data_IF_939545784070
#
_entry.id   IF_939545784070
#
_cell.length_a   1.000
_cell.length_b   1.000
_cell.length_c   1.000
_cell.angle_alpha   90.00
_cell.angle_beta   90.00
_cell.angle_gamma   90.00
#
_symmetry.space_group_name_H-M   'P 1'
#
loop_
_entity.id
_entity.type
_entity.pdbx_description
1 polymer ?
#
# COMPACT_ATOMS: atom_id res chain seq x y z
N UNK A 1 -3.66 17.26 27.06
CA UNK A 1 -3.53 16.89 26.11
C UNK A 1 -2.01 17.32 25.62
N UNK A 2 -1.02 15.80 25.50
CA UNK A 2 0.11 15.80 25.36
C UNK A 2 0.06 14.81 24.09
N UNK A 3 0.02 15.82 22.94
CA UNK A 3 -0.46 15.48 21.68
C UNK A 3 0.95 15.39 20.72
N UNK A 4 1.33 14.30 20.54
CA UNK A 4 2.00 13.81 19.75
C UNK A 4 2.01 13.59 18.32
N UNK A 5 2.20 14.94 17.55
CA UNK A 5 1.50 15.05 16.36
C UNK A 5 2.32 14.22 15.27
N UNK A 6 1.61 13.26 14.89
CA UNK A 6 1.99 12.32 13.89
C UNK A 6 1.62 11.72 12.38
N UNK A 7 1.14 10.81 11.94
CA UNK A 7 0.39 10.30 11.01
C UNK A 7 -0.68 9.86 11.50
N UNK A 8 -2.22 10.07 10.67
CA UNK A 8 -3.00 9.62 10.91
C UNK A 8 -2.92 8.32 10.43
N UNK A 9 -4.19 7.75 10.76
CA UNK A 9 -5.05 6.40 9.81
C UNK A 9 -4.44 6.27 8.19
N UNK A 10 -4.16 5.51 7.44
CA UNK A 10 -4.02 4.76 6.17
C UNK A 10 -5.37 4.72 5.69
N UNK A 11 -5.73 5.53 4.92
CA UNK A 11 -7.44 4.85 4.16
C UNK A 11 -7.31 4.16 2.82
N UNK A 12 -7.98 3.46 2.55
CA UNK A 12 -7.84 2.73 1.27
C UNK A 12 -8.63 2.75 0.46
N UNK A 13 -9.57 3.26 -0.50
CA UNK A 13 -10.95 3.31 -1.19
C UNK A 13 -10.78 2.74 -2.80
N UNK A 14 -11.58 1.38 -2.68
CA UNK A 14 -11.83 0.77 -4.16
C UNK A 14 -12.90 0.95 -4.69
N UNK A 15 -13.33 2.16 -4.24
CA UNK A 15 -14.32 2.74 -5.18
C UNK A 15 -14.15 3.72 -6.43
N UNK A 16 -14.72 3.75 -7.15
CA UNK A 16 -14.27 5.15 -8.53
C UNK A 16 -14.75 6.12 -7.73
N UNK A 17 -14.98 6.59 -7.07
CA UNK A 17 -15.71 7.79 -6.06
C UNK A 17 -15.05 9.00 -5.15
N UNK A 18 -14.98 10.16 -4.84
CA UNK A 18 -14.32 10.64 -3.57
C UNK A 18 -14.35 10.23 -1.95
N UNK A 19 -13.42 10.48 -1.96
CA UNK A 19 -13.03 9.73 -0.11
C UNK A 19 -14.56 10.01 0.29
N UNK A 20 -15.29 11.20 0.30
CA UNK A 20 -16.26 11.64 1.26
C UNK A 20 -17.57 10.87 0.59
N UNK A 21 -17.54 10.63 -0.56
CA UNK A 21 -18.49 9.53 -1.12
C UNK A 21 -18.07 8.20 -1.01
N UNK A 22 -16.99 7.77 -0.55
CA UNK A 22 -16.88 6.61 -0.53
C UNK A 22 -16.92 6.07 1.55
N UNK A 23 -17.03 6.97 2.23
CA UNK A 23 -17.33 6.90 3.82
C UNK A 23 -18.39 5.78 4.06
N UNK A 24 -18.57 5.06 4.75
CA UNK A 24 -19.63 4.46 5.54
C UNK A 24 -19.81 3.19 4.71
N UNK A 25 -18.76 3.30 3.06
CA UNK A 25 -19.55 1.94 1.63
C UNK A 25 -18.44 0.44 2.37
N UNK A 26 -18.91 -0.02 2.08
CA UNK A 26 -18.54 -0.96 1.58
C UNK A 26 -16.74 -1.39 0.39
N UNK A 27 -16.44 -0.02 0.24
CA UNK A 27 -15.33 -0.08 -0.75
C UNK A 27 -14.27 0.89 0.03
N UNK A 28 -14.55 1.34 1.09
CA UNK A 28 -13.98 2.16 2.17
C UNK A 28 -13.08 1.59 3.39
N UNK A 29 -12.05 1.46 3.58
CA UNK A 29 -11.39 0.40 4.37
C UNK A 29 -10.13 1.74 5.25
N UNK A 30 -9.55 1.79 6.42
CA UNK A 30 -8.96 2.02 7.22
C UNK A 30 -8.29 1.42 7.89
N UNK A 31 -6.91 1.65 7.85
CA UNK A 31 -5.80 0.94 8.60
C UNK A 31 -5.25 2.12 9.79
N UNK A 32 -6.14 1.58 11.28
CA UNK A 32 -5.12 2.37 12.40
C UNK A 32 -4.30 1.16 12.65
N UNK A 33 -3.04 1.61 12.22
CA UNK A 33 -1.58 1.19 12.76
C UNK A 33 -0.32 1.73 14.09
N UNK A 34 -1.32 2.72 14.71
CA UNK A 34 -0.73 3.35 15.73
C UNK A 34 -1.60 3.48 16.31
N UNK A 35 -1.27 3.93 18.10
CA UNK A 35 -1.80 4.44 18.94
C UNK A 35 -1.98 5.68 18.72
N UNK A 36 -3.19 5.81 18.41
CA UNK A 36 -3.61 7.51 17.74
C UNK A 36 -4.87 7.98 18.70
N UNK A 37 -5.18 9.18 18.11
CA UNK A 37 -6.83 10.19 18.80
C UNK A 37 -7.56 9.44 18.08
N UNK A 38 -7.34 8.00 17.47
CA UNK A 38 -9.21 7.35 17.06
C UNK A 38 -9.81 7.11 18.40
N UNK A 39 -11.32 6.85 18.56
CA UNK A 39 -12.31 6.67 18.82
C UNK A 39 -12.61 4.80 19.30
N UNK A 40 -11.65 4.51 18.88
CA UNK A 40 -11.84 2.51 18.19
C UNK A 40 -12.02 1.96 19.50
N UNK A 41 -12.85 1.09 19.77
CA UNK A 41 -12.82 0.59 21.04
C UNK A 41 -11.97 -0.96 21.01
N UNK A 42 -11.48 -1.35 19.32
CA UNK A 42 -10.93 -2.78 19.40
C UNK A 42 -9.12 -2.33 19.62
N UNK A 43 -8.82 -1.26 19.08
CA UNK A 43 -7.09 -0.57 19.27
C UNK A 43 -6.81 -1.31 17.51
N UNK A 44 -5.59 -1.33 17.38
CA UNK A 44 -4.95 -0.65 16.01
C UNK A 44 -5.32 -2.37 15.37
N UNK A 45 -5.77 -1.76 14.04
CA UNK A 45 -6.25 -3.02 13.28
C UNK A 45 -6.42 -2.32 11.93
N UNK A 46 -7.39 -3.57 10.64
CA UNK A 46 -7.91 -2.80 9.31
C UNK A 46 -9.53 -3.02 9.52
N UNK A 47 -10.10 -1.98 9.25
CA UNK A 47 -11.61 -1.75 9.28
C UNK A 47 -12.32 -1.73 8.10
N UNK A 48 -13.35 -1.95 7.82
CA UNK A 48 -13.99 -1.55 6.55
C UNK A 48 -15.18 -0.51 7.36
N UNK A 49 -15.77 -0.35 5.59
CA UNK A 49 -17.14 0.63 6.27
C UNK A 49 -16.75 1.67 7.18
N UNK A 50 -15.54 2.28 6.60
CA UNK A 50 -14.81 3.83 7.71
C UNK A 50 -16.09 4.72 7.43
N UNK A 51 -15.72 5.62 8.52
CA UNK A 51 -16.23 6.99 8.63
C UNK A 51 -14.77 7.85 8.88
N UNK A 52 -14.73 8.93 7.95
CA UNK A 52 -13.34 9.64 9.10
C UNK A 52 -13.65 10.63 9.41
N UNK A 53 -12.48 11.36 10.05
CA UNK A 53 -12.93 12.52 11.14
C UNK A 53 -11.30 13.74 10.76
N UNK A 54 -11.64 14.53 10.96
CA UNK A 54 -10.36 15.80 10.99
C UNK A 54 -9.39 15.94 12.04
N UNK A 55 -8.59 15.59 11.94
CA UNK A 55 -7.85 16.37 13.49
C UNK A 55 -6.87 17.63 13.44
N UNK A 56 -6.56 17.95 11.96
CA UNK A 56 -5.94 19.10 11.68
C UNK A 56 -6.00 20.32 12.48
N UNK A 57 -7.30 20.99 12.72
CA UNK A 57 -7.32 22.16 13.51
C UNK A 57 -7.05 21.75 14.84
N UNK A 58 -7.13 20.42 15.56
CA UNK A 58 -7.26 20.45 16.62
C UNK A 58 -5.22 19.87 16.98
N UNK A 59 -4.56 20.42 16.10
CA UNK A 59 -3.80 19.92 16.12
C UNK A 59 -2.41 21.38 15.17
N UNK A 60 -3.47 22.59 15.67
CA UNK A 60 -2.91 23.68 15.08
C UNK A 60 -2.16 23.68 13.44
N UNK A 61 -3.12 22.77 12.73
CA UNK A 61 -2.66 22.77 11.27
C UNK A 61 -3.41 23.06 10.38
N UNK A 62 -3.70 23.73 9.46
CA UNK A 62 -4.53 24.26 8.40
C UNK A 62 -5.91 24.08 8.36
N UNK A 63 -6.56 24.82 8.38
CA UNK A 63 -8.47 24.84 8.42
C UNK A 63 -8.65 24.39 7.05
N UNK A 64 -8.04 24.28 5.98
CA UNK A 64 -8.46 23.41 4.58
C UNK A 64 -7.29 22.75 3.79
N UNK A 65 -7.33 21.63 3.18
CA UNK A 65 -6.10 21.76 2.04
C UNK A 65 -5.98 23.00 0.71
N UNK A 66 -7.11 23.62 0.77
CA UNK A 66 -6.57 24.56 -0.13
C UNK A 66 -5.60 25.94 0.52
N UNK A 67 -5.63 25.82 1.71
CA UNK A 67 -4.92 27.01 2.81
C UNK A 67 -3.87 26.37 2.53
N UNK A 68 -3.68 24.94 2.62
CA UNK A 68 -1.91 24.71 2.85
C UNK A 68 -1.76 24.64 1.14
N UNK A 69 -2.08 24.35 0.16
CA UNK A 69 -1.56 24.46 -1.08
C UNK A 69 -1.12 25.71 -1.34
N UNK A 70 -2.50 27.17 -1.01
CA UNK A 70 -1.76 28.09 -1.02
C UNK A 70 -0.58 28.64 -0.74
N UNK A 71 -0.04 28.39 0.93
CA UNK A 71 0.53 28.49 1.32
C UNK A 71 1.99 28.07 0.71
N UNK A 72 2.04 26.77 0.77
CA UNK A 72 2.91 26.40 -0.28
C UNK A 72 3.28 26.84 -1.59
N UNK A 73 2.51 27.47 -2.24
CA UNK A 73 2.80 27.98 -3.41
C UNK A 73 3.04 29.26 -3.04
N UNK A 74 2.79 30.41 -2.35
CA UNK A 74 3.03 31.31 -1.77
C UNK A 74 4.61 31.60 -0.92
N UNK A 75 5.27 30.35 -0.83
CA UNK A 75 6.42 29.86 -0.73
C UNK A 75 7.80 29.56 -1.39
N UNK A 76 7.03 29.40 -2.45
CA UNK A 76 7.27 28.93 -4.24
C UNK A 76 8.08 27.93 -4.25
N UNK A 77 6.75 26.79 -3.20
CA UNK A 77 6.72 25.24 -3.86
C UNK A 77 5.84 25.13 -4.41
N UNK A 78 6.15 23.69 -4.49
CA UNK A 78 5.03 22.89 -5.55
C UNK A 78 4.02 22.03 -4.88
N UNK A 79 3.10 22.24 -4.13
CA UNK A 79 2.01 21.32 -3.69
C UNK A 79 1.97 19.96 -4.65
N UNK A 80 1.99 18.91 -4.00
CA UNK A 80 1.40 17.56 -4.67
C UNK A 80 1.16 16.70 -4.03
N UNK A 81 0.29 15.77 -3.85
CA UNK A 81 -0.03 14.32 -2.93
C UNK A 81 1.02 12.93 -3.53
N UNK A 82 1.59 13.53 -4.21
CA UNK A 82 2.25 11.92 -4.51
C UNK A 82 1.69 11.58 -6.38
N UNK A 83 1.03 10.65 -6.13
CA UNK A 83 0.52 10.51 -7.14
C UNK A 83 -0.74 11.17 -7.78
N UNK A 84 -1.50 11.98 -6.78
CA UNK A 84 -2.56 12.74 -7.01
C UNK A 84 -1.84 14.58 -6.97
N UNK A 85 -2.36 15.41 -7.60
CA UNK A 85 -2.22 16.87 -7.98
C UNK A 85 -2.95 17.13 -6.56
N UNK A 86 -2.55 18.10 -5.96
CA UNK A 86 -3.04 18.87 -4.93
C UNK A 86 -4.12 19.82 -4.77
N UNK A 87 -4.53 19.81 -6.69
CA UNK A 87 -5.69 20.48 -6.92
C UNK A 87 -6.70 19.01 -7.34
N UNK A 88 -6.46 18.32 -7.03
CA UNK A 88 -7.69 16.87 -6.84
C UNK A 88 -9.15 17.02 -6.80
N UNK A 89 -10.20 16.75 -6.97
CA UNK A 89 -11.05 16.37 -6.78
C UNK A 89 -11.89 15.63 -5.51
N UNK A 90 -10.71 14.46 -5.68
CA UNK A 90 -10.84 13.57 -4.67
C UNK A 90 -11.07 13.63 -3.39
N UNK A 91 -10.65 14.92 -2.55
CA UNK A 91 -10.96 15.18 -1.45
C UNK A 91 -11.45 16.72 -1.94
N UNK A 92 -12.35 17.10 -0.60
CA UNK A 92 -12.72 18.61 -0.40
C UNK A 92 -11.71 19.32 0.10
N UNK A 93 -11.46 20.25 -1.19
CA UNK A 93 -10.58 21.07 -0.93
C UNK A 93 -10.42 22.41 0.24
N UNK A 94 -11.60 22.89 0.21
CA UNK A 94 -12.62 23.82 1.28
C UNK A 94 -12.77 22.75 3.19
N UNK A 95 -12.07 21.92 3.05
CA UNK A 95 -11.83 21.01 4.25
C UNK A 95 -10.63 20.92 4.66
N UNK A 96 -10.41 20.38 5.85
CA UNK A 96 -9.29 19.87 6.47
C UNK A 96 -8.96 18.49 6.01
N UNK A 97 -7.89 17.77 5.95
CA UNK A 97 -8.07 16.99 5.31
C UNK A 97 -8.24 15.65 6.64
N UNK A 98 -8.87 14.81 6.13
CA UNK A 98 -9.28 13.41 6.56
C UNK A 98 -8.35 12.51 7.25
N UNK A 99 -7.87 12.52 8.46
CA UNK A 99 -6.75 12.03 8.99
C UNK A 99 -7.13 10.54 9.90
N UNK A 100 -8.33 10.17 10.09
CA UNK A 100 -8.45 9.26 10.89
C UNK A 100 -9.11 8.75 10.45
N UNK A 101 -9.82 7.47 11.07
CA UNK A 101 -10.81 7.09 11.74
C UNK A 101 -11.64 7.73 12.35
N UNK A 102 -12.99 7.95 12.12
CA UNK A 102 -14.06 8.21 13.10
C UNK A 102 -14.81 7.03 13.24
N UNK A 103 -15.41 6.01 12.93
CA UNK A 103 -15.86 4.89 12.86
C UNK A 103 -15.63 3.52 11.74
N UNK A 104 -16.23 2.88 12.01
CA UNK A 104 -15.72 1.44 11.62
C UNK A 104 -15.86 0.14 11.75
N UNK A 105 -15.98 -1.11 11.13
CA UNK A 105 -16.40 -2.33 11.68
C UNK A 105 -14.81 -2.99 11.00
N UNK A 106 -14.35 -3.55 12.73
CA UNK A 106 -13.06 -4.20 12.99
C UNK A 106 -13.38 -5.71 11.98
N UNK A 107 -12.01 -5.55 10.42
CA UNK A 107 -11.77 -6.85 9.51
C UNK A 107 -10.70 -7.51 9.94
N UNK A 108 -9.74 -7.16 10.70
CA UNK A 108 -8.75 -7.80 11.02
C UNK A 108 -7.79 -7.29 11.90
N UNK A 109 -6.30 -8.15 11.91
CA UNK A 109 -5.03 -7.22 12.77
C UNK A 109 -4.05 -6.41 11.57
N UNK A 110 -3.44 -5.81 12.44
CA UNK A 110 -2.18 -5.63 11.15
C UNK A 110 -0.79 -5.80 12.34
N UNK A 111 -0.18 -6.42 11.14
CA UNK A 111 1.43 -6.70 12.00
C UNK A 111 2.57 -5.90 11.75
N UNK A 112 2.80 -5.02 12.57
CA UNK A 112 4.03 -4.42 12.43
C UNK A 112 5.15 -4.92 11.86
N UNK A 113 5.90 -4.17 11.24
CA UNK A 113 6.94 -4.81 10.68
C UNK A 113 8.13 -3.86 11.52
N UNK A 114 8.96 -4.72 12.54
CA UNK A 114 9.49 -3.81 13.26
C UNK A 114 11.60 -4.14 12.89
N UNK A 115 11.59 -4.76 11.83
CA UNK A 115 13.33 -4.83 11.29
C UNK A 115 12.99 -4.76 9.98
N UNK A 116 13.19 -3.95 9.12
CA UNK A 116 13.50 -3.80 7.93
C UNK A 116 14.54 -5.03 6.84
N UNK A 117 15.45 -5.36 8.31
CA UNK A 117 16.97 -5.95 7.88
C UNK A 117 17.00 -7.01 6.80
N UNK A 118 15.68 -7.94 6.18
CA UNK A 118 15.77 -8.43 5.14
C UNK A 118 15.73 -7.64 3.91
N UNK A 119 16.43 -6.40 4.03
CA UNK A 119 16.12 -5.52 2.89
C UNK A 119 16.23 -6.18 0.98
N UNK A 120 16.27 -7.35 1.03
CA UNK A 120 17.12 -7.92 -0.54
C UNK A 120 15.74 -7.99 -1.40
N UNK A 121 14.31 -7.48 -0.56
CA UNK A 121 12.88 -7.40 -1.71
C UNK A 121 12.96 -6.28 -1.73
N UNK A 122 13.52 -5.10 -0.87
CA UNK A 122 12.22 -3.46 -0.76
C UNK A 122 13.88 -2.65 -1.01
N UNK A 123 14.05 -2.29 -1.77
CA UNK A 123 14.76 -1.57 -2.62
C UNK A 123 13.90 0.44 -2.56
N UNK A 124 13.94 0.66 -1.19
CA UNK A 124 14.13 2.18 -1.22
C UNK A 124 15.06 2.98 -1.56
N UNK A 125 16.31 2.39 -1.99
CA UNK A 125 17.20 3.57 -2.44
C UNK A 125 16.79 3.67 -4.53
N UNK A 126 16.13 2.74 -4.92
CA UNK A 126 15.55 3.46 -6.48
C UNK A 126 14.27 4.45 -6.01
N UNK A 127 14.12 4.72 -5.08
CA UNK A 127 12.94 5.60 -4.85
C UNK A 127 13.48 7.24 -4.55
N UNK A 128 15.11 6.79 -4.41
CA UNK A 128 15.75 8.01 -3.51
C UNK A 128 15.16 8.56 -2.29
N UNK A 129 14.81 7.48 -1.22
CA UNK A 129 14.50 7.79 -0.43
C UNK A 129 15.24 8.04 0.72
N UNK A 130 15.37 9.15 0.94
CA UNK A 130 16.47 9.47 2.36
C UNK A 130 16.59 9.38 3.83
N UNK A 131 15.21 9.20 4.26
CA UNK A 131 14.42 9.22 5.45
C UNK A 131 14.95 8.66 6.42
N UNK A 132 15.69 9.38 7.43
CA UNK A 132 16.01 8.30 8.49
C UNK A 132 15.07 7.62 9.30
N UNK A 133 13.94 7.67 9.00
CA UNK A 133 12.76 6.40 9.84
C UNK A 133 11.95 6.02 9.11
N UNK A 134 11.90 4.55 9.20
CA UNK A 134 11.06 4.07 8.47
C UNK A 134 10.42 2.80 9.48
N UNK A 135 8.85 3.21 8.76
CA UNK A 135 8.15 1.89 9.60
C UNK A 135 7.35 1.79 8.64
N UNK A 136 6.97 0.30 9.06
CA UNK A 136 5.96 -0.80 8.17
C UNK A 136 5.40 -1.19 9.04
N UNK A 137 4.13 -2.11 8.37
CA UNK A 137 2.69 -2.87 8.52
C UNK A 137 2.84 -3.60 7.58
N UNK A 138 2.19 -4.97 8.02
CA UNK A 138 1.16 -6.20 7.35
C UNK A 138 -0.01 -5.98 7.19
N UNK A 139 -0.89 -6.23 6.35
CA UNK A 139 -2.20 -6.60 6.52
C UNK A 139 -3.13 -7.45 5.38
N UNK A 140 -3.49 -8.74 5.73
CA UNK A 140 -3.93 -9.71 4.96
C UNK A 140 -4.89 -9.25 3.72
N UNK A 141 -4.08 -9.24 2.78
CA UNK A 141 -4.53 -9.38 0.99
C UNK A 141 -6.27 -9.64 0.94
N UNK A 142 -6.21 -11.35 2.02
CA UNK A 142 -7.79 -11.68 1.45
C UNK A 142 -8.76 -10.87 2.37
N UNK A 143 -8.36 -10.08 3.21
CA UNK A 143 -9.03 -9.34 3.93
C UNK A 143 -9.95 -7.69 3.00
N UNK A 144 -8.91 -7.36 1.90
CA UNK A 144 -9.03 -6.41 1.39
C UNK A 144 -10.04 -6.76 -0.17
N UNK A 145 -10.13 -5.94 -0.70
CA UNK A 145 -11.43 -6.15 -2.08
C UNK A 145 -9.83 -5.99 -2.97
N UNK A 146 -10.15 -6.42 -4.32
CA UNK A 146 -9.13 -6.52 -5.74
C UNK A 146 -9.60 -5.86 -6.67
N UNK A 147 -8.51 -4.65 -7.19
CA UNK A 147 -9.26 -3.86 -8.28
C UNK A 147 -8.17 -2.67 -7.87
N UNK A 148 -8.91 -1.50 -8.35
CA UNK A 148 -8.15 -0.15 -8.12
C UNK A 148 -8.28 0.17 -7.04
N UNK A 149 -7.45 1.02 -6.40
CA UNK A 149 -7.62 1.72 -5.47
C UNK A 149 -6.99 3.16 -5.25
N UNK A 150 -7.49 3.76 -4.46
CA UNK A 150 -6.65 5.04 -3.78
C UNK A 150 -6.33 4.73 -2.95
N UNK A 151 -5.21 4.80 -1.98
CA UNK A 151 -4.68 5.33 -0.59
C UNK A 151 -4.33 6.37 -0.28
N UNK A 152 -4.78 6.83 0.61
CA UNK A 152 -4.31 8.35 1.07
C UNK A 152 -3.90 8.13 2.94
N UNK A 153 -2.74 9.21 3.11
CA UNK A 153 -1.93 8.88 4.34
C UNK A 153 -1.77 10.28 4.63
N UNK A 154 -2.68 11.10 5.67
CA UNK A 154 -2.32 12.59 5.93
C UNK A 154 -1.53 12.89 7.46
N UNK A 155 -0.40 13.47 7.66
CA UNK A 155 0.36 14.10 9.04
C UNK A 155 -0.86 14.81 9.30
N UNK A 156 -0.70 14.68 11.07
CA UNK A 156 -1.89 15.20 11.61
C UNK A 156 -2.26 16.60 11.56
N UNK A 157 -1.23 17.09 11.19
CA UNK A 157 -0.98 18.79 11.40
C UNK A 157 -0.94 19.32 10.53
N UNK A 158 -0.62 19.00 9.38
CA UNK A 158 -0.23 19.41 7.89
C UNK A 158 -1.19 19.37 6.82
N UNK A 159 -2.38 19.12 6.35
CA UNK A 159 -3.13 18.88 5.50
C UNK A 159 -1.98 18.27 4.10
N UNK A 160 -1.10 17.58 5.22
CA UNK A 160 0.16 17.07 4.15
C UNK A 160 -0.03 15.69 4.15
N UNK A 161 0.40 14.72 3.05
CA UNK A 161 -0.17 13.75 2.93
C UNK A 161 0.28 13.39 1.65
N UNK A 162 0.32 11.85 1.62
CA UNK A 162 0.79 11.01 0.35
C UNK A 162 -1.00 10.06 -0.23
N UNK A 163 -0.56 10.26 -1.37
CA UNK A 163 -2.00 9.49 -2.32
C UNK A 163 -0.84 8.81 -2.93
N UNK A 164 -1.59 7.32 -3.04
CA UNK A 164 -1.51 5.87 -4.01
C UNK A 164 -2.07 5.23 -4.31
N UNK A 165 -2.01 5.53 -5.82
CA UNK A 165 -2.79 4.98 -6.88
C UNK A 165 -2.19 3.75 -7.09
N UNK A 166 -3.12 2.30 -6.79
CA UNK A 166 -2.97 0.94 -6.87
C UNK A 166 -3.86 -0.11 -7.36
N UNK A 167 -3.36 -0.92 -7.64
CA UNK A 167 -4.25 -2.48 -7.94
C UNK A 167 -3.68 -3.36 -7.72
N UNK A 168 -4.53 -4.11 -6.72
CA UNK A 168 -4.75 -5.47 -6.17
C UNK A 168 -5.08 -6.51 -7.15
N UNK A 169 -4.06 -6.76 -7.52
CA UNK A 169 -4.57 -8.37 -8.69
C UNK A 169 -4.99 -9.31 -7.83
N UNK A 170 -6.49 -9.96 -8.29
CA UNK A 170 -6.86 -11.21 -7.87
C UNK A 170 -5.90 -12.06 -8.38
N UNK A 171 -6.29 -13.38 -7.86
CA UNK A 171 -5.27 -14.62 -7.87
C UNK A 171 -5.14 -14.83 -9.38
N UNK A 172 -6.52 -14.72 -10.43
CA UNK A 172 -6.42 -14.75 -11.64
C UNK A 172 -5.34 -13.63 -12.76
N UNK A 173 -5.29 -12.95 -11.83
CA UNK A 173 -4.16 -11.55 -12.65
C UNK A 173 -2.58 -11.74 -12.46
N UNK A 174 -2.21 -13.12 -11.80
CA UNK A 174 -0.50 -13.12 -12.01
C UNK A 174 -0.38 -13.99 -13.12
N UNK A 175 -0.04 -13.05 -14.00
CA UNK A 175 0.85 -14.12 -15.08
C UNK A 175 1.38 -15.34 -14.85
N UNK A 176 1.30 -15.92 -14.84
CA UNK A 176 2.76 -16.98 -14.71
C UNK A 176 3.45 -16.72 -15.07
N UNK A 177 4.63 -16.27 -14.27
CA UNK A 177 6.18 -16.22 -14.56
C UNK A 177 6.81 -17.37 -15.49
N UNK A 178 6.89 -16.92 -16.92
CA UNK A 178 7.35 -18.47 -17.45
C UNK A 178 8.21 -19.29 -16.31
N UNK A 179 7.96 -20.69 -15.85
CA UNK A 179 9.27 -21.39 -15.22
C UNK A 179 10.55 -21.48 -15.96
N UNK A 180 11.21 -20.98 -15.01
CA UNK A 180 12.57 -20.65 -15.87
C UNK A 180 13.42 -21.91 -17.10
N UNK A 181 13.10 -21.96 -18.03
CA UNK A 181 13.22 -22.71 -19.15
C UNK A 181 14.94 -24.01 -18.98
N UNK A 182 15.93 -23.22 -18.25
CA UNK A 182 16.38 -24.14 -17.37
C UNK A 182 16.12 -25.76 -17.25
N UNK A 183 14.64 -26.14 -16.64
CA UNK A 183 13.99 -27.04 -16.21
C UNK A 183 13.57 -28.05 -17.64
N UNK A 184 13.02 -27.04 -18.62
CA UNK A 184 12.74 -28.13 -20.10
C UNK A 184 14.08 -28.39 -20.91
N UNK A 185 15.44 -27.54 -20.75
CA UNK A 185 16.62 -27.72 -20.84
C UNK A 185 17.29 -29.27 -20.17
N UNK A 186 17.30 -28.65 -18.85
CA UNK A 186 17.91 -30.09 -18.48
C UNK A 186 16.92 -31.76 -18.56
N UNK A 187 15.58 -31.70 -19.02
CA UNK A 187 14.76 -32.94 -19.87
C UNK A 187 14.88 -33.46 -21.10
N UNK A 188 15.55 -32.43 -22.01
CA UNK A 188 16.00 -32.26 -23.51
C UNK A 188 16.88 -33.16 -23.18
N UNK A 189 18.32 -32.49 -22.50
CA UNK A 189 19.67 -33.32 -22.33
C UNK A 189 19.46 -34.97 -22.00
N UNK A 190 18.79 -34.96 -21.02
CA UNK A 190 17.98 -35.97 -20.33
C UNK A 190 17.74 -36.94 -20.86
N UNK A 191 17.02 -36.46 -21.98
CA UNK A 191 16.35 -37.87 -23.02
C UNK A 191 17.16 -37.65 -24.31
N UNK A 192 18.40 -37.03 -24.98
CA UNK A 192 19.34 -37.10 -25.72
C UNK A 192 20.37 -37.29 -25.16
N UNK A 193 21.06 -37.62 -23.88
CA UNK A 193 22.19 -38.89 -23.21
C UNK A 193 21.73 -39.80 -22.84
N UNK A 194 20.11 -40.20 -22.75
CA UNK A 194 19.90 -41.07 -22.83
C UNK A 194 19.42 -42.32 -23.74
N UNK A 195 18.96 -41.88 -24.93
CA UNK A 195 18.77 -42.15 -26.09
C UNK A 195 20.86 -42.74 -27.00
N UNK A 196 21.67 -41.59 -26.44
CA UNK A 196 22.81 -42.29 -26.53
C UNK A 196 23.22 -43.35 -26.07
N UNK A 197 23.01 -43.93 -24.71
CA UNK A 197 23.84 -44.07 -23.68
C UNK A 197 23.23 -45.64 -23.79
N UNK A 198 22.16 -45.86 -24.29
CA UNK A 198 21.31 -47.01 -24.76
C UNK A 198 21.65 -47.28 -26.24
N UNK A 199 22.32 -46.79 -26.91
CA UNK A 199 22.55 -46.94 -28.74
C UNK A 199 24.09 -47.45 -28.35
N UNK A 200 25.09 -47.28 -27.46
CA UNK A 200 25.86 -47.80 -27.04
C UNK A 200 25.85 -49.15 -26.35
N UNK A 201 24.83 -49.39 -25.45
CA UNK A 201 24.81 -50.66 -24.92
C UNK A 201 24.34 -51.50 -25.97
N UNK A 202 23.59 -51.57 -27.32
CA UNK A 202 23.16 -51.67 -27.95
C UNK A 202 24.08 -52.81 -29.03
N UNK A 203 25.16 -51.76 -29.29
CA UNK A 203 26.59 -51.63 -30.24
C UNK A 203 27.23 -52.80 -29.53
N UNK A 204 27.50 -52.69 -28.59
CA UNK A 204 28.22 -53.67 -27.20
C UNK A 204 27.86 -55.18 -26.91
N UNK A 205 26.51 -55.69 -27.24
CA UNK A 205 25.97 -56.66 -27.66
C UNK A 205 25.84 -57.35 -28.74
N UNK A 206 26.70 -56.86 -29.65
CA UNK A 206 26.59 -57.42 -31.20
C UNK A 206 27.97 -57.68 -31.56
N UNK A 207 29.25 -57.45 -30.68
CA UNK A 207 30.13 -57.83 -30.63
C UNK A 207 30.91 -59.34 -29.76
N UNK A 208 29.70 -59.46 -29.05
CA UNK A 208 30.33 -61.12 -28.33
C UNK A 208 29.61 -62.11 -28.76
#
# INVERSE_FOLDING_TARGET
MGGAIGYGDLMINFGDSTLAKAEGTSNLYGVDFTKNDTNLTTGSGLYKHVTTKSLTTQNQGYSSIQQHTNTVSNLKGKASFGDMAADTTYFNKSAAARTHIASGNYAGGVTMIDSFSDKSKLDFGKFGATGKYTFGFSIDKSKLQTGNFVASLFAECGNDGVVINGKILGDSGIKSVPESSPLAGLAVIGLVGGALALRKCQQAKLIA
#
